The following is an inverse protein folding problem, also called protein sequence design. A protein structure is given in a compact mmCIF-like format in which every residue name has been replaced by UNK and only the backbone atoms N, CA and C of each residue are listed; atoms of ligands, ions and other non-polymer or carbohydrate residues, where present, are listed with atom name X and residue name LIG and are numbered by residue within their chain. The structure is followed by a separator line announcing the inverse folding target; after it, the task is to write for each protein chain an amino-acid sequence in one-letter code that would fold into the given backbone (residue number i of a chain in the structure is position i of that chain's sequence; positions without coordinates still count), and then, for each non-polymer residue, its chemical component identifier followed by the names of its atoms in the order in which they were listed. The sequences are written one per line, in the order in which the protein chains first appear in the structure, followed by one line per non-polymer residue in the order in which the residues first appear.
data_IF_123968084925
#
_entry.id   IF_123968084925
#
_cell.length_a   1.000
_cell.length_b   1.000
_cell.length_c   1.000
_cell.angle_alpha   90.00
_cell.angle_beta   90.00
_cell.angle_gamma   90.00
#
_symmetry.space_group_name_H-M   'P 1'
#
loop_
_entity.id
_entity.type
_entity.pdbx_description
1 polymer ?
#
# COMPACT_ATOMS: atom_id res chain seq x y z
N UNK A 1 -20.10 21.67 7.34
CA UNK A 1 -18.51 22.28 7.55
C UNK A 1 -18.00 20.77 7.69
N UNK A 2 -17.35 20.42 6.55
CA UNK A 2 -16.46 19.05 7.09
C UNK A 2 -14.92 20.03 7.84
N UNK A 3 -15.00 19.29 8.77
CA UNK A 3 -13.76 19.55 9.69
C UNK A 3 -12.15 19.43 8.46
N UNK A 4 -11.82 20.48 8.10
CA UNK A 4 -10.77 20.25 7.42
C UNK A 4 -9.67 19.67 7.93
N UNK A 5 -9.32 18.58 7.73
CA UNK A 5 -8.04 17.16 8.35
C UNK A 5 -6.56 18.33 7.77
N UNK A 6 -5.94 18.47 9.15
CA UNK A 6 -4.92 19.05 8.82
C UNK A 6 -3.99 18.21 7.99
N UNK A 7 -3.03 18.57 7.11
CA UNK A 7 -2.63 17.92 6.07
C UNK A 7 -1.40 16.67 6.44
N UNK A 8 -0.83 16.72 7.62
CA UNK A 8 -0.36 15.59 8.37
C UNK A 8 -1.20 14.41 9.05
N UNK A 9 -2.20 14.88 8.83
CA UNK A 9 -3.47 13.80 10.00
C UNK A 9 -3.61 12.66 8.50
N UNK A 10 -4.15 13.52 7.33
CA UNK A 10 -3.99 13.19 6.12
C UNK A 10 -3.37 12.33 5.34
N UNK A 11 -2.01 12.60 5.84
CA UNK A 11 -0.44 11.81 4.98
C UNK A 11 -0.53 10.85 6.00
N UNK A 12 -0.35 10.40 7.39
CA UNK A 12 -0.61 9.65 7.84
C UNK A 12 -1.45 8.60 7.88
N UNK A 13 -3.10 9.30 7.37
CA UNK A 13 -4.11 7.53 7.45
C UNK A 13 -3.81 7.57 5.65
N UNK A 14 -3.66 8.31 4.78
CA UNK A 14 -3.30 7.78 3.24
C UNK A 14 -2.66 6.96 3.55
N UNK A 15 -1.22 6.48 4.28
CA UNK A 15 -0.04 5.67 4.42
C UNK A 15 -0.69 4.48 4.90
N UNK A 16 -1.44 4.74 6.22
CA UNK A 16 -1.95 3.80 6.75
C UNK A 16 -3.49 2.80 6.06
N UNK A 17 -3.72 3.43 5.86
CA UNK A 17 -4.80 2.86 4.66
C UNK A 17 -4.00 1.96 3.58
N UNK A 18 -2.99 2.93 2.79
CA UNK A 18 -2.53 1.97 1.97
C UNK A 18 -1.62 1.08 2.07
N UNK A 19 -0.77 0.91 3.33
CA UNK A 19 -0.18 0.19 3.80
C UNK A 19 -1.21 -1.28 4.14
N UNK A 20 -2.24 -1.39 4.87
CA UNK A 20 -3.29 -2.23 4.78
C UNK A 20 -4.03 -2.95 3.70
N UNK A 21 -3.79 -2.89 2.90
CA UNK A 21 -4.05 -3.30 1.63
C UNK A 21 -3.91 -4.34 0.72
N UNK A 22 -2.62 -4.44 0.87
CA UNK A 22 -1.30 -5.87 0.77
C UNK A 22 -1.73 -6.72 1.67
N UNK A 23 -1.98 -6.35 3.08
CA UNK A 23 -2.14 -7.56 4.08
C UNK A 23 -3.62 -8.02 4.27
N UNK A 24 -4.17 -7.50 4.54
CA UNK A 24 -5.75 -7.57 3.91
C UNK A 24 -5.71 -8.60 2.83
N UNK A 25 -5.24 -8.25 1.29
CA UNK A 25 -4.90 -9.24 0.21
C UNK A 25 -4.73 -10.73 0.35
N UNK A 26 -4.01 -10.66 1.27
CA UNK A 26 -2.60 -11.63 1.75
C UNK A 26 -3.47 -12.41 2.99
N UNK A 27 -3.95 -11.67 3.65
CA UNK A 27 -4.92 -12.57 4.75
C UNK A 27 -5.85 -13.41 4.25
N UNK A 28 -6.81 -12.58 2.81
CA UNK A 28 -7.94 -13.25 2.81
C UNK A 28 -7.70 -14.43 2.27
N UNK A 29 -6.69 -14.42 0.93
CA UNK A 29 -6.06 -15.38 0.37
C UNK A 29 -5.69 -16.95 0.66
N UNK A 30 -4.50 -16.21 1.33
CA UNK A 30 -3.29 -17.39 1.90
C UNK A 30 -3.85 -17.33 3.57
N UNK A 31 -5.02 -17.68 4.18
CA UNK A 31 -5.05 -17.32 5.48
C UNK A 31 -3.94 -18.70 6.26
N UNK A 32 -3.12 -18.47 7.53
CA UNK A 32 -1.82 -19.45 7.97
C UNK A 32 -2.66 -20.92 8.49
N UNK A 33 -3.95 -20.83 8.29
CA UNK A 33 -4.22 -22.34 9.35
C UNK A 33 -4.80 -23.00 8.00
N UNK A 34 -4.60 -22.15 6.74
CA UNK A 34 -5.33 -23.06 5.25
C UNK A 34 -6.51 -22.92 5.21
N UNK A 35 -7.41 -22.68 6.48
CA UNK A 35 -8.80 -22.53 6.73
C UNK A 35 -9.46 -21.21 6.77
N UNK A 36 -10.06 -20.47 6.24
CA UNK A 36 -11.14 -19.44 6.12
C UNK A 36 -11.56 -18.92 7.69
N UNK A 37 -11.19 -19.36 8.66
CA UNK A 37 -11.83 -18.96 9.83
C UNK A 37 -10.81 -17.21 10.45
N UNK A 38 -11.70 -16.88 11.13
CA UNK A 38 -11.97 -15.34 11.46
C UNK A 38 -10.05 -15.17 12.10
N UNK A 39 -9.77 -15.91 12.62
CA UNK A 39 -8.50 -16.38 13.88
C UNK A 39 -7.60 -16.17 12.71
N UNK A 40 -7.46 -16.99 11.58
CA UNK A 40 -6.38 -17.47 11.05
C UNK A 40 -6.33 -16.08 10.01
N UNK A 41 -6.99 -15.70 9.57
CA UNK A 41 -7.58 -14.58 8.78
C UNK A 41 -6.81 -13.29 9.32
N UNK A 42 -6.98 -12.96 11.01
CA UNK A 42 -6.65 -11.73 11.66
C UNK A 42 -4.92 -11.92 12.13
N UNK A 43 -4.99 -13.35 12.12
CA UNK A 43 -3.26 -14.14 12.36
C UNK A 43 -2.65 -13.54 11.03
N UNK A 44 -2.98 -13.75 9.78
CA UNK A 44 -1.93 -13.46 8.90
C UNK A 44 -1.78 -12.28 8.85
N UNK A 45 -3.08 -11.31 8.78
CA UNK A 45 -2.57 -9.91 8.93
C UNK A 45 -1.63 -9.27 9.64
N UNK A 46 -2.13 -9.37 10.95
CA UNK A 46 -0.59 -9.47 12.10
C UNK A 46 0.26 -10.07 11.65
N UNK A 47 1.04 -10.80 11.61
CA UNK A 47 1.90 -11.90 10.48
C UNK A 47 2.56 -10.65 9.54
N UNK A 48 1.75 -10.58 8.59
CA UNK A 48 2.26 -9.83 7.17
C UNK A 48 1.85 -8.24 7.51
N UNK A 49 0.98 -7.36 8.08
CA UNK A 49 1.26 -6.21 8.44
C UNK A 49 2.58 -5.41 8.68
N UNK A 50 3.71 -5.63 10.14
CA UNK A 50 4.67 -5.27 9.79
C UNK A 50 5.75 -5.30 8.76
N UNK A 51 5.54 -6.16 7.48
CA UNK A 51 6.50 -6.49 7.12
C UNK A 51 5.70 -5.25 5.64
N UNK A 52 4.86 -5.33 5.46
CA UNK A 52 3.91 -4.24 4.45
C UNK A 52 4.22 -2.77 5.06
N UNK A 53 3.96 -2.71 6.14
CA UNK A 53 4.70 -1.23 6.76
C UNK A 53 6.03 -1.37 7.05
N UNK A 54 7.36 -2.02 6.96
CA UNK A 54 8.38 -1.48 6.69
C UNK A 54 8.90 -0.76 5.22
N UNK A 55 8.18 -1.98 4.18
CA UNK A 55 8.00 -1.48 2.91
C UNK A 55 7.71 -0.11 2.22
N UNK A 56 6.65 0.37 2.89
CA UNK A 56 6.01 1.43 3.24
C UNK A 56 7.03 2.49 3.45
N UNK A 57 7.39 2.18 4.94
CA UNK A 57 8.60 3.42 5.53
C UNK A 57 9.44 3.32 5.01
N UNK A 58 10.09 2.06 4.21
CA UNK A 58 11.46 2.12 3.99
C UNK A 58 11.71 2.87 1.98
N UNK A 59 10.43 2.68 1.56
CA UNK A 59 10.04 3.07 0.07
C UNK A 59 9.17 3.91 -0.53
N UNK A 60 7.89 3.74 -0.07
CA UNK A 60 6.57 4.64 -0.37
C UNK A 60 6.76 6.06 0.78
N UNK A 61 7.31 6.03 1.96
CA UNK A 61 7.34 7.46 2.54
C UNK A 61 8.45 8.17 1.96
N UNK A 62 9.87 7.76 1.40
CA UNK A 62 10.83 8.53 0.88
C UNK A 62 10.08 9.12 -0.55
N UNK A 63 9.58 8.09 -1.30
CA UNK A 63 9.27 8.48 -2.37
C UNK A 63 8.32 9.70 -2.36
N UNK A 64 7.46 9.43 -1.95
CA UNK A 64 6.20 10.58 -1.29
C UNK A 64 7.18 11.87 -1.18
N UNK A 65 8.01 11.45 -0.16
CA UNK A 65 8.77 13.17 0.39
C UNK A 65 9.65 13.65 -0.55
N UNK A 66 9.97 13.02 -1.80
CA UNK A 66 10.62 13.47 -2.87
C UNK A 66 9.57 14.13 -4.04
N UNK A 67 8.27 13.08 -4.20
CA UNK A 67 7.62 13.88 -4.96
C UNK A 67 7.21 15.23 -4.42
N UNK A 68 6.78 15.13 -3.09
CA UNK A 68 5.83 16.07 -2.23
C UNK A 68 7.09 17.42 -2.80
N UNK A 69 8.15 17.55 -2.35
CA UNK A 69 9.22 18.52 -2.82
C UNK A 69 9.27 18.97 -4.03
N UNK A 70 8.62 18.49 -4.81
CA UNK A 70 8.88 18.75 -6.40
C UNK A 70 7.19 19.27 -6.78
N UNK A 71 6.41 19.24 -5.79
CA UNK A 71 4.86 19.46 -5.77
C UNK A 71 4.25 18.34 -7.00
N UNK A 72 4.85 17.53 -7.80
CA UNK A 72 4.54 16.10 -8.81
C UNK A 72 3.31 14.97 -7.85
N UNK A 73 3.19 15.55 -6.24
CA UNK A 73 1.84 14.43 -5.99
C UNK A 73 0.54 14.66 -6.84
N UNK A 74 0.53 13.48 -8.01
CA UNK A 74 -0.69 13.37 -8.25
C UNK A 74 -0.77 11.91 -8.65
N UNK A 75 -2.19 11.90 -8.98
CA UNK A 75 -3.22 10.42 -8.76
C UNK A 75 -2.32 9.51 -10.02
N UNK A 76 -1.39 10.34 -11.31
CA UNK A 76 -0.75 9.06 -11.68
C UNK A 76 0.55 8.71 -11.24
N UNK A 77 1.10 9.90 -10.86
CA UNK A 77 2.69 9.22 -9.95
C UNK A 77 2.24 8.49 -8.75
N UNK A 78 1.52 8.80 -7.72
CA UNK A 78 1.23 7.87 -6.30
C UNK A 78 0.88 6.11 -7.78
N UNK A 79 -0.36 5.96 -8.30
CA UNK A 79 -0.43 5.02 -8.70
C UNK A 79 0.55 3.79 -9.42
N UNK A 80 1.63 5.06 -10.61
CA UNK A 80 2.98 4.40 -10.67
C UNK A 80 4.01 4.13 -9.95
N UNK A 81 4.12 4.93 -8.53
CA UNK A 81 4.63 4.42 -7.66
C UNK A 81 4.29 3.36 -7.33
N UNK A 82 3.19 3.13 -6.57
CA UNK A 82 2.45 1.77 -5.81
C UNK A 82 2.44 0.81 -7.05
N UNK A 83 2.40 0.64 -8.17
CA UNK A 83 3.02 -0.62 -9.13
C UNK A 83 4.37 -0.55 -9.09
N UNK A 84 5.11 0.16 -9.58
CA UNK A 84 6.48 0.03 -9.93
C UNK A 84 7.12 -0.37 -8.03
N UNK A 85 6.53 -0.57 -7.03
CA UNK A 85 7.16 -0.78 -5.46
C UNK A 85 6.89 -1.98 -5.11
N UNK A 86 5.32 -2.63 -6.02
CA UNK A 86 5.16 -3.87 -5.81
C UNK A 86 5.71 -4.77 -6.67
N UNK A 87 5.32 -4.38 -8.05
CA UNK A 87 6.66 -5.03 -8.82
C UNK A 87 8.10 -5.20 -8.67
N UNK A 88 8.44 -4.57 -8.04
CA UNK A 88 9.92 -4.66 -7.81
C UNK A 88 9.85 -5.56 -6.44
N UNK A 89 9.28 -5.34 -5.59
CA UNK A 89 8.84 -6.35 -4.61
C UNK A 89 8.78 -7.74 -4.65
N UNK A 90 7.58 -7.96 -5.31
CA UNK A 90 7.43 -9.09 -5.95
C UNK A 90 8.76 -9.84 -6.57
N UNK A 91 9.54 -8.85 -7.34
CA UNK A 91 10.41 -9.67 -8.40
C UNK A 91 11.82 -9.74 -6.67
N UNK A 92 11.92 -8.78 -6.31
CA UNK A 92 13.06 -9.38 -5.32
C UNK A 92 12.64 -10.78 -4.36
N UNK A 93 11.41 -10.72 -3.91
CA UNK A 93 10.93 -11.78 -2.61
C UNK A 93 10.11 -12.63 -3.40
N UNK A 94 9.81 -12.76 -4.47
CA UNK A 94 9.52 -14.13 -5.15
C UNK A 94 9.91 -13.80 -6.55
N UNK A 95 11.28 -14.57 -6.76
CA UNK A 95 11.50 -14.34 -8.24
C UNK A 95 11.01 -15.42 -9.07
N UNK A 96 10.39 -16.79 -8.68
CA UNK A 96 9.98 -17.40 -9.22
C UNK A 96 8.20 -17.50 -9.74
N UNK A 97 7.90 -15.82 -9.50
CA UNK A 97 6.32 -15.34 -9.61
C UNK A 97 5.84 -15.81 -11.37
N UNK A 98 4.98 -16.36 -11.46
CA UNK A 98 4.30 -16.25 -13.19
C UNK A 98 4.03 -15.02 -13.00
N UNK A 99 3.57 -14.41 -14.65
CA UNK A 99 3.73 -13.51 -15.17
C UNK A 99 1.83 -12.63 -14.22
N UNK A 100 1.16 -13.95 -14.16
CA UNK A 100 -0.60 -13.55 -13.06
C UNK A 100 0.15 -13.14 -12.08
N UNK A 101 1.49 -13.21 -11.11
CA UNK A 101 1.42 -12.45 -9.99
C UNK A 101 1.74 -11.60 -9.93
N UNK A 102 2.70 -11.16 -11.11
CA UNK A 102 3.38 -9.96 -11.19
C UNK A 102 2.19 -8.74 -11.35
N UNK A 103 0.93 -9.32 -12.19
CA UNK A 103 0.15 -8.53 -12.39
C UNK A 103 -1.20 -8.13 -11.27
N UNK A 104 -1.48 -9.25 -10.66
CA UNK A 104 -1.44 -9.11 -9.73
C UNK A 104 -1.11 -8.33 -8.39
N UNK A 105 -0.08 -7.99 -7.97
CA UNK A 105 0.62 -7.04 -7.29
C UNK A 105 0.86 -6.00 -7.77
N UNK A 106 1.08 -5.79 -9.23
CA UNK A 106 0.90 -4.46 -9.42
C UNK A 106 -0.29 -3.83 -9.62
N UNK A 107 -1.52 -4.27 -9.73
CA UNK A 107 -2.53 -3.96 -9.31
C UNK A 107 -3.25 -3.70 -8.06
N UNK A 108 -2.83 -4.65 -7.31
CA UNK A 108 -3.17 -4.05 -5.71
C UNK A 108 -1.74 -3.00 -5.46
N UNK A 109 -0.87 -3.02 -6.15
CA UNK A 109 0.37 -1.56 -5.48
C UNK A 109 -0.50 -0.29 -6.34
N UNK A 110 -1.23 -0.84 -7.33
CA UNK A 110 -1.41 0.74 -7.89
C UNK A 110 -3.18 1.11 -7.56
N UNK A 111 -3.45 0.48 -6.31
CA UNK A 111 -4.40 0.23 -5.80
C UNK A 111 -4.40 0.74 -4.37
N UNK A 112 -3.31 1.18 -4.39
CA UNK A 112 -3.00 1.14 -2.50
C UNK A 112 -2.03 2.60 -3.30
N UNK A 113 -1.19 3.04 -4.06
CA UNK A 113 -0.85 3.96 -4.36
C UNK A 113 -2.29 5.09 -4.66
N UNK A 114 -3.50 4.57 -5.43
CA UNK A 114 -4.35 5.33 -5.41
C UNK A 114 -5.26 5.60 -4.23
N UNK A 115 -5.63 4.86 -3.63
CA UNK A 115 -6.13 5.09 -1.97
C UNK A 115 -5.16 6.08 -1.03
N UNK A 116 -3.85 5.70 -1.46
CA UNK A 116 -2.82 7.04 -0.76
C UNK A 116 -3.15 8.40 -1.41
N UNK A 117 -3.51 8.38 -2.76
CA UNK A 117 -3.49 10.01 -3.66
C UNK A 117 -5.10 10.40 -2.85
N UNK A 118 -6.03 9.70 -3.12
CA UNK A 118 -7.00 9.69 -2.29
C UNK A 118 -7.12 10.52 -0.79
N UNK A 119 -6.98 9.49 0.12
CA UNK A 119 -6.87 9.83 1.54
C UNK A 119 -5.90 11.58 1.49
N UNK A 120 -4.98 12.08 1.00
CA UNK A 120 -3.86 12.70 1.06
C UNK A 120 -4.41 13.91 0.47
N UNK A 121 -5.10 13.71 -0.34
CA UNK A 121 -5.69 15.34 -1.55
C UNK A 121 -6.44 15.82 -0.44
N UNK A 122 -7.34 14.89 0.85
CA UNK A 122 -8.53 15.60 1.37
C UNK A 122 -7.81 16.56 2.71
N UNK A 123 -6.46 16.39 3.20
CA UNK A 123 -5.78 17.71 3.71
C UNK A 123 -5.07 18.65 3.06
N UNK A 124 -5.62 18.73 1.49
CA UNK A 124 -4.68 19.73 0.41
C UNK A 124 -5.88 20.52 0.57
N UNK A 125 -7.36 20.67 0.48
CA UNK A 125 -8.17 21.45 0.21
C UNK A 125 -9.12 21.99 1.01
#
# INVERSE_FOLDING_TARGET
MVDVMKQSKATLLAFVSATALIPTYLSLEFPLSGQRDLLSVIGTFVVFGPFTAMVTCVIAVPAYAALSKFGWVTWWSSVGSGVLTAVLATAVLMPTTEAEGFLRFALLGGAAGFVFWLIWRMGRE
#
